data_IF_532501385425
#
_entry.id   IF_532501385425
#
_cell.length_a   1.000
_cell.length_b   1.000
_cell.length_c   1.000
_cell.angle_alpha   90.00
_cell.angle_beta   90.00
_cell.angle_gamma   90.00
#
_symmetry.space_group_name_H-M   'P 1'
#
loop_
_entity.id
_entity.type
_entity.pdbx_description
1 polymer ?
#
# COMPACT_ATOMS: atom_id res chain seq x y z
N UNK A 1 -4.38 9.87 -7.16
CA UNK A 1 -2.97 9.97 -6.18
C UNK A 1 -1.89 8.92 -6.69
N UNK A 2 -0.83 9.54 -6.67
CA UNK A 2 0.61 8.84 -6.98
C UNK A 2 1.67 8.24 -6.27
N UNK A 3 1.63 7.41 -5.83
CA UNK A 3 2.84 6.52 -5.18
C UNK A 3 4.13 6.24 -5.53
N UNK A 4 5.18 5.92 -5.13
CA UNK A 4 6.30 6.12 -5.62
C UNK A 4 6.57 4.61 -5.26
N UNK A 5 6.98 3.09 -6.11
CA UNK A 5 7.32 2.55 -5.93
C UNK A 5 8.30 2.33 -4.26
N UNK A 6 8.56 1.49 -4.03
CA UNK A 6 9.68 0.79 -3.47
C UNK A 6 9.56 2.05 -1.71
N UNK A 7 8.40 2.53 -1.33
CA UNK A 7 8.31 3.77 -0.80
C UNK A 7 6.92 2.99 0.65
N UNK A 8 6.74 2.57 1.72
CA UNK A 8 6.25 2.02 2.25
C UNK A 8 5.47 3.69 2.59
N UNK A 9 3.64 3.57 2.95
CA UNK A 9 2.60 4.83 3.18
C UNK A 9 1.85 4.25 4.10
N UNK A 10 1.74 5.53 4.98
CA UNK A 10 0.65 4.72 6.19
C UNK A 10 -0.67 5.55 5.64
N UNK A 11 -1.73 4.94 5.70
CA UNK A 11 -2.90 5.54 5.57
C UNK A 11 -3.52 6.38 6.62
N UNK A 12 -4.04 7.26 6.43
CA UNK A 12 -4.44 8.51 7.06
C UNK A 12 -5.91 8.31 6.95
N UNK A 13 -6.58 8.13 5.81
CA UNK A 13 -8.21 7.83 5.68
C UNK A 13 -8.17 6.61 4.73
N UNK A 14 -8.97 5.34 5.57
CA UNK A 14 -9.03 4.54 4.78
C UNK A 14 -10.05 4.45 3.09
N UNK A 15 -10.54 3.45 2.25
CA UNK A 15 -11.20 3.90 1.60
C UNK A 15 -12.67 3.34 1.80
N UNK A 16 -13.54 3.65 1.12
CA UNK A 16 -15.45 3.79 1.46
C UNK A 16 -15.69 2.61 1.29
N UNK A 17 -14.60 1.23 0.87
CA UNK A 17 -15.28 -0.33 0.77
C UNK A 17 -14.77 -1.44 1.69
N UNK A 18 -13.98 0.14 2.82
CA UNK A 18 -13.03 -0.83 4.15
C UNK A 18 -11.88 -1.93 3.74
N UNK A 19 -11.61 -1.88 2.63
CA UNK A 19 -10.16 -2.59 2.32
C UNK A 19 -9.31 -2.35 2.71
N UNK A 20 -9.25 -1.08 2.70
CA UNK A 20 -7.89 -0.37 3.13
C UNK A 20 -8.24 0.48 4.39
N UNK A 21 -7.75 0.43 5.22
CA UNK A 21 -8.46 1.37 6.87
C UNK A 21 -7.18 1.95 7.07
N UNK A 22 -7.41 3.33 8.04
CA UNK A 22 -6.56 4.01 8.30
C UNK A 22 -5.67 3.41 9.62
N UNK A 23 -4.47 3.94 9.00
CA UNK A 23 -3.58 3.47 10.13
C UNK A 23 -2.59 2.06 9.39
N UNK A 24 -2.80 1.85 8.25
CA UNK A 24 -2.90 0.47 8.01
C UNK A 24 -1.26 1.00 6.79
N UNK A 25 -0.61 0.06 6.80
CA UNK A 25 1.00 0.13 5.93
C UNK A 25 0.51 -0.52 4.73
N UNK A 26 0.52 0.42 4.00
CA UNK A 26 0.08 0.33 2.46
C UNK A 26 1.89 0.40 1.20
N UNK A 27 1.95 -0.31 0.39
CA UNK A 27 3.29 0.15 -0.34
C UNK A 27 2.66 -0.68 -1.74
N UNK A 28 4.24 0.15 -3.06
CA UNK A 28 3.09 -0.03 -4.23
C UNK A 28 4.69 -0.70 -4.67
N UNK A 29 4.12 -2.09 -5.38
CA UNK A 29 5.20 -3.23 -5.86
C UNK A 29 5.65 -2.46 -7.37
N UNK A 30 7.24 -2.49 -7.47
CA UNK A 30 7.64 -1.84 -8.38
C UNK A 30 7.92 -2.59 -9.80
N UNK A 31 7.16 -4.29 -9.60
CA UNK A 31 7.67 -4.79 -10.77
C UNK A 31 6.48 -4.63 -11.54
N UNK A 32 4.67 -4.90 -10.92
CA UNK A 32 3.96 -4.46 -11.49
C UNK A 32 2.92 -3.68 -11.27
N UNK A 33 3.65 -2.69 -10.57
CA UNK A 33 2.22 -1.53 -9.92
C UNK A 33 1.60 -1.18 -9.48
N UNK A 34 1.23 -2.21 -8.84
CA UNK A 34 0.04 -2.19 -7.46
C UNK A 34 0.48 -2.04 -6.40
N UNK A 35 -0.51 -1.88 -5.96
CA UNK A 35 -1.02 -1.78 -4.36
C UNK A 35 -1.09 -2.82 -3.33
N UNK A 36 -0.36 -3.39 -2.49
CA UNK A 36 -0.04 -4.28 -1.48
C UNK A 36 -0.53 -3.63 -0.36
N UNK A 37 -1.60 -4.34 0.01
CA UNK A 37 -2.21 -4.09 1.61
C UNK A 37 -1.74 -5.52 2.58
N UNK A 38 -0.65 -5.24 3.20
CA UNK A 38 0.35 -6.58 3.91
C UNK A 38 -0.56 -7.29 4.68
N UNK A 39 -1.07 -5.74 5.53
CA UNK A 39 -2.73 -6.92 6.59
C UNK A 39 -3.49 -7.76 5.93
N UNK A 40 -3.78 -7.38 4.82
CA UNK A 40 -4.89 -8.77 3.83
C UNK A 40 -4.13 -9.46 3.21
N UNK A 41 -2.78 -9.49 2.92
CA UNK A 41 -2.16 -10.19 1.68
C UNK A 41 -2.98 -10.14 0.46
N UNK A 42 -3.48 -8.60 0.40
CA UNK A 42 -4.30 -8.22 -0.85
C UNK A 42 -3.52 -7.04 -1.78
N UNK A 43 -3.89 -7.53 -3.09
CA UNK A 43 -2.90 -6.72 -3.60
C UNK A 43 -4.30 -6.12 -4.85
N UNK A 44 -4.29 -4.44 -5.42
CA UNK A 44 -5.00 -3.66 -5.92
C UNK A 44 -4.05 -3.93 -7.01
N UNK A 45 -4.54 -4.31 -8.63
CA UNK A 45 -3.66 -3.92 -9.86
C UNK A 45 -4.01 -2.55 -9.95
N UNK A 46 -3.31 -2.09 -10.86
CA UNK A 46 -3.12 -0.83 -12.13
C UNK A 46 -4.68 -0.22 -12.31
N UNK A 47 -5.58 -1.39 -12.84
CA UNK A 47 -6.77 -1.23 -13.23
C UNK A 47 -7.71 -0.72 -12.32
N UNK A 48 -7.54 -1.77 -11.41
CA UNK A 48 -8.82 -1.21 -10.19
C UNK A 48 -8.91 -0.26 -9.68
N UNK A 49 -6.88 0.26 -9.88
CA UNK A 49 -7.33 1.72 -8.95
C UNK A 49 -7.51 2.82 -9.71
N UNK A 50 -7.35 2.49 -11.36
CA UNK A 50 -8.03 3.45 -12.33
C UNK A 50 -10.00 3.18 -12.24
N UNK A 51 -10.29 1.98 -12.17
CA UNK A 51 -11.46 2.07 -12.57
C UNK A 51 -12.45 2.22 -11.35
N UNK A 52 -11.71 1.77 -10.27
CA UNK A 52 -13.02 1.19 -8.61
C UNK A 52 -12.36 2.78 -7.83
N UNK A 53 -13.58 2.97 -7.22
CA UNK A 53 -12.83 4.51 -6.56
C UNK A 53 -12.59 4.24 -5.43
N UNK A 54 -10.84 4.00 -5.49
CA UNK A 54 -10.26 4.15 -4.20
C UNK A 54 -9.66 5.29 -3.85
N UNK A 55 -10.73 5.65 -2.54
CA UNK A 55 -10.90 7.03 -1.98
C UNK A 55 -10.02 6.77 -0.31
N UNK A 56 -9.11 7.11 -0.89
CA UNK A 56 -8.04 6.97 0.34
C UNK A 56 -7.01 8.15 0.97
N UNK A 57 -6.48 8.38 1.75
CA UNK A 57 -5.45 9.54 2.06
C UNK A 57 -3.97 8.60 2.92
N UNK A 58 -3.46 8.72 2.30
CA UNK A 58 -1.91 8.18 2.97
C UNK A 58 -0.67 9.21 3.06
N UNK A 59 0.38 9.18 3.69
CA UNK A 59 1.63 9.75 3.88
C UNK A 59 2.69 8.90 4.01
N UNK A 60 4.28 9.50 3.98
CA UNK A 60 5.05 8.63 3.85
C UNK A 60 5.37 8.08 5.21
N UNK A 61 5.60 7.05 5.28
CA UNK A 61 6.45 6.54 6.51
C UNK A 61 7.55 5.59 6.44
N UNK A 62 8.36 6.54 6.99
CA UNK A 62 9.89 5.80 6.76
C UNK A 62 10.13 4.82 7.82
N UNK A 63 9.06 4.76 8.92
CA UNK A 63 9.34 3.47 10.27
C UNK A 63 9.23 1.67 9.20
N UNK A 64 8.85 1.74 8.19
CA UNK A 64 8.54 0.55 7.54
C UNK A 64 9.79 0.80 6.23
N UNK A 65 10.23 -0.90 5.96
CA UNK A 65 11.34 -1.23 5.40
C UNK A 65 10.47 -2.21 4.32
N UNK A 66 10.88 -2.06 2.88
CA UNK A 66 10.14 -3.25 2.31
C UNK A 66 10.98 -4.27 1.87
N UNK A 67 10.97 -5.30 2.62
CA UNK A 67 11.67 -6.56 2.19
C UNK A 67 11.71 -7.41 0.86
N UNK A 68 12.68 -6.82 0.39
CA UNK A 68 12.50 -7.98 -1.14
C UNK A 68 13.12 -9.78 -1.00
N UNK A 69 11.64 -9.87 -0.53
CA UNK A 69 10.97 -11.45 -0.52
C UNK A 69 9.87 -11.67 -1.56
N UNK A 70 9.47 -13.45 -1.90
CA UNK A 70 9.02 -13.44 -2.90
C UNK A 70 7.35 -12.75 -2.25
N UNK A 71 7.41 -12.43 -0.83
CA UNK A 71 5.87 -12.05 -0.76
C UNK A 71 6.25 -10.80 -0.27
N UNK A 72 7.17 -9.96 -0.63
CA UNK A 72 7.34 -9.01 -0.55
C UNK A 72 7.07 -8.21 1.37
N UNK A 73 7.60 -9.17 2.08
CA UNK A 73 6.95 -8.38 3.59
C UNK A 73 7.64 -7.03 3.80
N UNK A 74 6.52 -6.48 4.90
CA UNK A 74 7.43 -4.93 5.08
C UNK A 74 7.65 -5.34 6.94
N UNK A 75 8.64 -4.65 7.20
CA UNK A 75 9.27 -4.90 8.44
C UNK A 75 9.22 -2.98 9.30
N UNK A 76 9.09 -3.37 10.53
CA UNK A 76 8.95 -2.58 11.33
C UNK A 76 10.47 -1.88 10.91
N UNK A 77 11.00 -0.66 10.79
CA UNK A 77 13.05 -0.55 10.98
C UNK A 77 12.88 0.14 12.73
N UNK A 78 13.58 -0.82 13.15
CA UNK A 78 13.82 -0.55 14.75
C UNK A 78 14.90 1.05 14.77
#
# INVERSE_FOLDING_TARGET
MYMKPDIAYKVTKGNTEGSIKSDDIIYVDKEDGSIVVPRWDKRFNKEELTDSVIDFECEIDSAWEIIRTPNNVLVKRE
#
